data_IF_113076653737
#
_entry.id   IF_113076653737
#
_cell.length_a   1.000
_cell.length_b   1.000
_cell.length_c   1.000
_cell.angle_alpha   90.00
_cell.angle_beta   90.00
_cell.angle_gamma   90.00
#
_symmetry.space_group_name_H-M   'P 1'
#
loop_
_entity.id
_entity.type
_entity.pdbx_description
1 polymer ?
#
# COMPACT_ATOMS: atom_id res chain seq x y z
N UNK A 1 9.19 -9.94 -11.70
CA UNK A 1 8.81 -9.63 -11.13
C UNK A 1 8.99 -7.76 -11.12
N UNK A 2 8.20 -7.06 -11.47
CA UNK A 2 8.70 -5.05 -11.47
C UNK A 2 8.00 -4.82 -10.38
N UNK A 3 9.14 -4.52 -9.39
CA UNK A 3 8.79 -3.59 -8.06
C UNK A 3 7.89 -2.43 -8.58
N UNK A 4 7.00 -2.13 -8.70
CA UNK A 4 6.48 -0.83 -8.27
C UNK A 4 7.14 -0.20 -7.41
N UNK A 5 8.10 0.58 -8.02
CA UNK A 5 8.23 1.60 -6.93
C UNK A 5 8.07 2.43 -6.00
N UNK A 6 7.07 2.12 -5.07
CA UNK A 6 7.17 3.02 -3.89
C UNK A 6 7.86 4.03 -3.77
N UNK A 7 7.90 4.95 -3.96
CA UNK A 7 9.28 5.86 -3.85
C UNK A 7 9.74 5.85 -2.52
N UNK A 8 10.89 5.15 -2.92
CA UNK A 8 11.48 4.64 -1.21
C UNK A 8 11.67 6.17 -0.76
N UNK A 9 11.28 6.99 -1.17
CA UNK A 9 11.96 8.23 -0.34
C UNK A 9 11.06 8.76 0.52
N UNK A 10 9.83 8.11 0.26
CA UNK A 10 8.26 8.44 0.82
C UNK A 10 8.00 6.89 1.77
N UNK A 11 9.15 5.57 2.14
CA UNK A 11 8.75 4.82 3.16
C UNK A 11 9.76 4.99 3.99
N UNK A 12 11.23 5.33 3.73
CA UNK A 12 12.21 5.29 4.88
C UNK A 12 11.95 6.59 5.72
N UNK A 13 12.12 7.62 5.58
CA UNK A 13 11.79 8.97 6.12
C UNK A 13 11.12 9.36 6.36
N UNK A 14 9.30 8.62 6.25
CA UNK A 14 8.43 9.61 6.70
C UNK A 14 8.66 8.52 8.35
N UNK A 15 9.21 7.88 8.78
CA UNK A 15 8.90 6.92 9.75
C UNK A 15 10.06 7.31 10.81
N UNK A 16 11.07 7.66 10.34
CA UNK A 16 12.72 7.53 10.98
C UNK A 16 12.49 8.26 12.27
N UNK A 17 11.72 8.87 12.87
CA UNK A 17 11.19 9.44 14.40
C UNK A 17 9.79 9.12 14.83
N UNK A 18 8.96 8.37 14.47
CA UNK A 18 7.83 8.05 14.40
C UNK A 18 7.94 6.83 15.79
N UNK A 19 6.78 6.98 16.61
CA UNK A 19 6.42 6.65 17.91
C UNK A 19 5.96 4.91 17.71
N UNK A 20 6.37 3.64 18.35
CA UNK A 20 5.76 2.51 17.98
C UNK A 20 4.04 3.01 18.07
N UNK A 21 3.36 3.08 18.58
CA UNK A 21 2.31 3.54 18.84
C UNK A 21 1.82 3.80 17.11
N UNK A 22 2.56 4.80 16.57
CA UNK A 22 2.25 5.24 15.29
C UNK A 22 2.55 4.12 14.17
N UNK A 23 3.71 3.48 14.67
CA UNK A 23 4.37 2.13 13.00
C UNK A 23 3.31 1.10 13.47
N UNK A 24 2.59 0.61 14.71
CA UNK A 24 1.82 -0.42 14.90
C UNK A 24 0.34 -0.21 14.18
N UNK A 25 -0.30 1.27 14.21
CA UNK A 25 -1.05 1.62 13.87
C UNK A 25 -1.11 1.59 12.05
N UNK A 26 0.12 2.14 11.50
CA UNK A 26 0.33 2.17 9.97
C UNK A 26 0.15 0.44 9.84
N UNK A 27 0.75 -0.61 10.00
CA UNK A 27 1.17 -1.83 10.37
C UNK A 27 -0.52 -2.36 10.14
N UNK A 28 -0.89 -2.13 11.16
CA UNK A 28 -2.88 -2.47 11.33
C UNK A 28 -3.57 -1.94 10.24
N UNK A 29 -3.23 -0.88 9.98
CA UNK A 29 -4.43 0.09 8.35
C UNK A 29 -3.86 -0.67 7.21
N UNK A 30 -1.96 -1.28 6.95
CA UNK A 30 -1.93 -1.83 5.75
C UNK A 30 -2.82 -3.11 5.68
N UNK A 31 -2.49 -4.21 7.06
CA UNK A 31 -3.11 -5.16 7.12
C UNK A 31 -4.86 -5.40 6.67
N UNK A 32 -5.36 -4.24 7.17
CA UNK A 32 -6.32 -4.09 7.20
C UNK A 32 -7.09 -4.15 6.07
N UNK A 33 -6.44 -2.94 4.86
CA UNK A 33 -6.16 -2.68 3.58
C UNK A 33 -6.68 -3.94 2.60
N UNK A 34 -5.44 -4.69 3.08
CA UNK A 34 -5.10 -5.57 2.21
C UNK A 34 -5.85 -6.76 2.34
N UNK A 35 -6.73 -7.30 3.82
CA UNK A 35 -7.87 -8.16 3.99
C UNK A 35 -9.00 -7.38 3.62
N UNK A 36 -9.49 -6.19 2.97
CA UNK A 36 -10.59 -5.93 2.58
C UNK A 36 -11.38 -6.40 2.21
N UNK A 37 -11.25 -6.89 1.27
CA UNK A 37 -11.91 -7.55 -0.29
C UNK A 37 -12.37 -9.28 0.18
N UNK A 38 -11.44 -9.80 1.64
CA UNK A 38 -11.42 -11.17 1.56
C UNK A 38 -10.85 -12.07 0.67
N UNK A 39 -9.46 -11.50 -0.20
CA UNK A 39 -9.09 -12.16 -1.21
C UNK A 39 -7.78 -12.05 -0.82
N UNK A 40 -7.00 -12.76 -0.49
CA UNK A 40 -5.55 -12.19 -0.57
C UNK A 40 -4.63 -13.26 -1.90
N UNK A 41 -4.20 -12.01 -2.70
CA UNK A 41 -3.49 -12.22 -3.70
C UNK A 41 -1.75 -12.19 -3.78
N UNK A 42 -1.16 -12.50 -4.89
CA UNK A 42 0.38 -12.77 -4.58
C UNK A 42 0.93 -11.68 -4.59
N UNK A 43 0.20 -10.33 -5.05
CA UNK A 43 1.07 -8.85 -5.19
C UNK A 43 0.67 -8.54 -3.92
N UNK A 44 -0.33 -8.15 -2.78
CA UNK A 44 -0.33 -7.94 -2.08
C UNK A 44 0.45 -8.53 -0.99
N UNK A 45 1.09 -9.64 -0.97
CA UNK A 45 2.71 -9.70 -0.57
C UNK A 45 3.51 -8.57 -0.55
N UNK A 46 3.60 -7.85 -1.17
CA UNK A 46 4.37 -6.53 -1.17
C UNK A 46 3.84 -5.54 -0.37
N UNK A 47 2.42 -5.07 -0.19
CA UNK A 47 2.11 -4.46 0.51
C UNK A 47 2.25 -4.93 1.85
N UNK A 48 2.14 -6.35 2.38
CA UNK A 48 2.47 -6.95 3.73
C UNK A 48 4.38 -6.88 4.03
N UNK A 49 5.02 -7.25 3.08
CA UNK A 49 6.54 -6.84 3.07
C UNK A 49 6.98 -4.68 3.98
N UNK A 50 6.15 -4.29 3.41
CA UNK A 50 6.09 -3.04 3.62
C UNK A 50 5.91 -2.89 4.91
N UNK A 51 4.97 -3.79 5.77
CA UNK A 51 4.05 -3.72 6.60
C UNK A 51 5.10 -4.52 7.86
N UNK A 52 6.03 -5.38 7.29
CA UNK A 52 6.91 -6.03 7.96
C UNK A 52 7.93 -5.45 8.50
N UNK A 53 8.43 -4.61 7.52
CA UNK A 53 9.56 -3.78 7.35
C UNK A 53 9.35 -3.04 9.23
N UNK A 54 7.81 -2.54 9.25
CA UNK A 54 7.92 -1.58 10.04
C UNK A 54 7.75 -2.41 11.61
N UNK A 55 7.80 -3.29 11.69
CA UNK A 55 7.64 -3.92 12.90
C UNK A 55 9.30 -4.22 13.32
N UNK A 56 9.44 -4.61 14.94
CA UNK A 56 10.50 -4.38 15.68
C UNK A 56 10.89 -6.13 15.79
N UNK A 57 9.99 -6.83 15.96
CA UNK A 57 10.16 -8.08 16.50
C UNK A 57 9.57 -9.52 15.76
N UNK A 58 10.14 -10.64 15.96
CA UNK A 58 9.41 -11.72 15.23
C UNK A 58 7.95 -12.15 16.01
N UNK A 59 7.78 -11.62 16.88
CA UNK A 59 6.28 -11.99 17.36
C UNK A 59 5.01 -11.21 16.92
N UNK A 60 5.34 -10.02 16.23
CA UNK A 60 4.82 -8.95 15.77
C UNK A 60 4.46 -9.67 14.60
N UNK A 61 5.28 -9.87 14.09
CA UNK A 61 5.62 -10.71 12.59
C UNK A 61 4.83 -11.50 12.42
N UNK A 62 4.45 -12.32 12.99
CA UNK A 62 3.93 -13.67 13.19
C UNK A 62 2.03 -13.56 13.90
N UNK A 63 2.10 -12.56 14.79
CA UNK A 63 0.44 -11.91 15.08
C UNK A 63 -0.16 -11.08 13.37
N UNK A 64 0.76 -10.51 12.87
CA UNK A 64 0.19 -9.99 12.06
C UNK A 64 -0.06 -11.09 10.70
N UNK A 65 0.60 -11.98 10.19
CA UNK A 65 0.64 -12.69 9.41
C UNK A 65 -0.62 -13.56 9.87
N UNK A 66 -0.99 -14.37 11.09
CA UNK A 66 -1.84 -14.96 11.65
C UNK A 66 -3.14 -14.50 11.50
N UNK A 67 -3.48 -13.21 11.56
CA UNK A 67 -4.32 -12.47 11.06
C UNK A 67 -4.86 -12.41 10.05
N UNK A 68 -3.57 -11.58 9.05
CA UNK A 68 -3.83 -11.61 7.50
C UNK A 68 -4.26 -13.20 6.80
N UNK A 69 -3.86 -14.23 7.40
CA UNK A 69 -4.27 -15.45 6.84
C UNK A 69 -5.67 -15.72 7.69
N UNK A 70 -5.96 -15.49 8.64
CA UNK A 70 -7.84 -15.50 9.39
C UNK A 70 -8.49 -14.34 8.34
N UNK A 71 -7.89 -13.39 7.75
CA UNK A 71 -8.60 -12.39 7.26
C UNK A 71 -9.27 -11.07 7.67
N UNK A 72 -9.00 -11.28 9.00
CA UNK A 72 -9.43 -10.46 10.44
C UNK A 72 -9.13 -8.89 10.15
N UNK A 73 -9.93 -8.22 9.92
CA UNK A 73 -10.59 -6.67 9.83
C UNK A 73 -10.69 -6.31 11.10
N UNK A 74 -9.60 -5.53 11.74
CA UNK A 74 -9.63 -5.24 13.27
C UNK A 74 -10.34 -3.33 13.20
N UNK A 75 -11.20 -3.22 14.42
CA UNK A 75 -11.64 -1.52 14.18
C UNK A 75 -9.85 -0.97 14.22
N UNK A 76 -9.84 -0.19 13.49
CA UNK A 76 -9.00 0.73 12.95
C UNK A 76 -9.45 2.25 13.88
N UNK A 77 -8.94 2.39 15.45
CA UNK A 77 -8.73 3.54 16.24
C UNK A 77 -8.31 4.67 15.54
N UNK A 78 -9.16 6.08 15.88
CA UNK A 78 -8.46 7.28 15.96
C UNK A 78 -7.04 7.34 16.18
N UNK A 79 -6.14 8.10 15.68
CA UNK A 79 -4.59 8.54 16.25
C UNK A 79 -4.07 9.59 16.63
N UNK A 80 -4.31 10.04 17.52
CA UNK A 80 -3.39 11.29 17.09
C UNK A 80 -1.91 11.88 16.92
N UNK A 81 -1.43 11.88 15.51
CA UNK A 81 -0.35 12.21 14.87
C UNK A 81 -0.39 13.96 14.53
N UNK A 82 0.63 14.65 14.62
CA UNK A 82 0.65 15.71 13.71
C UNK A 82 0.13 15.92 12.25
N UNK A 83 -0.14 16.41 11.90
CA UNK A 83 -1.17 16.62 10.15
C UNK A 83 0.70 16.38 9.17
N UNK A 84 1.27 16.95 9.18
CA UNK A 84 2.63 16.93 8.39
C UNK A 84 2.51 15.58 7.85
N UNK A 85 2.76 14.50 9.76
CA UNK A 85 2.69 12.70 9.11
C UNK A 85 1.74 12.51 8.83
N UNK A 86 0.37 12.97 9.28
CA UNK A 86 -0.91 12.18 8.90
C UNK A 86 -1.23 12.54 7.55
N UNK A 87 -0.83 13.48 6.88
CA UNK A 87 -0.67 13.15 5.17
C UNK A 87 0.57 12.83 4.94
N UNK A 88 1.45 12.57 5.18
CA UNK A 88 2.41 11.69 4.66
C UNK A 88 2.22 10.21 5.04
N UNK A 89 1.73 9.87 6.03
CA UNK A 89 1.37 8.42 5.69
C UNK A 89 0.27 7.76 5.13
N UNK A 90 -1.00 8.51 4.97
CA UNK A 90 -2.09 8.87 4.12
C UNK A 90 -1.87 8.65 2.92
N UNK A 91 -0.45 9.26 2.24
CA UNK A 91 0.19 9.25 1.27
C UNK A 91 0.24 7.87 0.37
N UNK A 92 1.20 7.63 1.95
CA UNK A 92 1.98 6.36 1.95
C UNK A 92 1.34 4.82 1.90
N UNK A 93 0.36 4.74 2.99
CA UNK A 93 -1.06 3.89 2.51
C UNK A 93 -1.94 4.09 1.41
N UNK A 94 -2.17 5.25 0.51
CA UNK A 94 -2.64 5.26 -0.77
C UNK A 94 -1.80 4.57 -1.90
N UNK A 95 -0.61 4.60 -1.50
CA UNK A 95 0.33 4.21 -2.26
C UNK A 95 0.61 2.64 -2.36
N UNK A 96 0.54 2.24 -1.55
CA UNK A 96 0.29 0.55 -0.93
C UNK A 96 -1.03 0.09 -1.50
N UNK A 97 -2.04 0.89 -1.84
CA UNK A 97 -3.31 0.45 -1.67
C UNK A 97 -3.15 0.30 -3.02
N UNK A 98 -2.81 0.77 -4.10
CA UNK A 98 -2.27 0.60 -5.36
C UNK A 98 -0.96 -0.27 -6.17
N UNK A 99 -0.10 -0.95 -5.33
CA UNK A 99 0.68 -1.32 -5.57
C UNK A 99 0.70 -2.47 -6.80
N UNK A 100 -0.63 -2.95 -7.10
CA UNK A 100 -0.38 -4.23 -7.90
C UNK A 100 -1.31 -3.94 -9.47
N UNK A 101 -1.40 -2.29 -9.33
CA UNK A 101 -2.36 -1.56 -10.21
C UNK A 101 -3.51 -1.58 -10.07
N UNK A 102 -4.29 -2.29 -9.41
CA UNK A 102 -5.60 -1.85 -8.62
C UNK A 102 -6.21 -1.55 -7.64
N UNK A 103 -7.65 -0.74 -7.47
CA UNK A 103 -8.09 -0.57 -6.35
C UNK A 103 -9.61 -1.02 -6.22
N UNK A 104 -9.60 -2.22 -5.29
CA UNK A 104 -11.05 -2.31 -5.09
C UNK A 104 -11.44 -1.72 -4.32
N UNK A 105 -13.05 -1.57 -4.46
CA UNK A 105 -14.06 -0.52 -3.72
C UNK A 105 -13.77 -0.83 -2.73
N UNK A 106 -13.51 -1.81 -2.50
CA UNK A 106 -13.65 -2.28 -0.89
C UNK A 106 -12.07 -1.49 0.18
N UNK A 107 -10.89 -1.70 -0.71
CA UNK A 107 -9.35 -1.26 -0.27
C UNK A 107 -10.10 0.60 -0.46
N UNK A 108 -10.44 0.99 -1.13
CA UNK A 108 -10.66 2.90 -0.94
C UNK A 108 -11.37 3.06 -0.06
N UNK A 109 -12.50 2.04 0.21
CA UNK A 109 -13.22 2.50 1.62
C UNK A 109 -12.43 2.29 2.82
N UNK A 110 -11.82 1.51 3.23
CA UNK A 110 -11.00 1.05 3.95
C UNK A 110 -9.83 2.58 4.32
N UNK A 111 -9.07 2.58 3.44
CA UNK A 111 -8.17 3.92 3.23
C UNK A 111 -8.54 5.09 3.55
N UNK A 112 -10.16 5.01 3.20
CA UNK A 112 -10.92 6.78 3.09
C UNK A 112 -11.37 6.27 4.85
N UNK A 113 -11.59 5.21 5.21
CA UNK A 113 -11.81 4.70 7.06
C UNK A 113 -10.31 5.60 7.72
N UNK A 114 -8.90 4.75 6.99
CA UNK A 114 -7.89 4.94 7.51
C UNK A 114 -7.55 7.10 7.64
N UNK A 115 -7.67 7.42 6.48
CA UNK A 115 -8.08 9.30 6.53
C UNK A 115 -8.80 9.77 8.10
N UNK A 116 -9.57 9.42 7.75
CA UNK A 116 -10.63 9.95 9.02
C UNK A 116 -10.02 9.37 10.53
N UNK A 117 -9.56 8.37 10.58
CA UNK A 117 -8.84 8.27 11.83
C UNK A 117 -7.92 8.90 12.24
N UNK A 118 -6.90 8.98 11.01
CA UNK A 118 -6.21 10.31 11.69
C UNK A 118 -6.90 11.55 11.46
N UNK A 119 -7.80 12.19 11.34
CA UNK A 119 -8.34 13.78 11.72
C UNK A 119 -8.20 14.17 10.27
N UNK A 120 -8.10 14.05 8.80
CA UNK A 120 -8.19 14.29 7.83
C UNK A 120 -9.10 14.72 7.17
N UNK A 121 -9.08 15.94 6.55
CA UNK A 121 -10.07 16.60 6.21
C UNK A 121 -11.01 15.99 4.67
N UNK A 122 -12.23 16.04 4.77
CA UNK A 122 -12.56 14.78 3.71
C UNK A 122 -12.26 15.45 2.21
N UNK A 123 -12.05 16.49 2.15
CA UNK A 123 -11.70 16.88 0.73
C UNK A 123 -10.26 16.66 0.77
N UNK A 124 -9.02 16.77 1.41
CA UNK A 124 -7.58 15.96 1.31
C UNK A 124 -8.11 14.00 1.10
N UNK A 125 -9.15 13.66 1.78
CA UNK A 125 -8.67 12.36 1.42
C UNK A 125 -9.43 11.89 -0.04
N UNK A 126 -10.58 12.75 -0.50
CA UNK A 126 -10.67 12.79 -1.61
C UNK A 126 -9.81 12.70 -3.02
N UNK A 127 -8.93 14.09 -2.46
CA UNK A 127 -7.59 14.48 -3.29
C UNK A 127 -6.91 13.04 -3.38
N UNK A 128 -6.44 12.64 -2.37
CA UNK A 128 -5.47 11.55 -2.63
C UNK A 128 -6.38 10.52 -3.06
N UNK A 129 -7.48 10.39 -2.72
CA UNK A 129 -7.78 8.83 -3.13
C UNK A 129 -7.66 9.13 -5.32
N UNK A 130 -8.18 10.19 -5.72
CA UNK A 130 -8.28 10.67 -6.48
C UNK A 130 -6.46 10.91 -7.55
N UNK A 131 -5.59 11.20 -6.98
CA UNK A 131 -4.44 10.62 -6.72
C UNK A 131 -4.17 9.71 -7.42
N UNK A 132 -4.06 8.36 -6.46
CA UNK A 132 -4.34 7.28 -5.78
C UNK A 132 -4.63 6.84 -7.28
N UNK A 133 -5.92 6.87 -7.75
CA UNK A 133 -6.62 6.43 -9.33
C UNK A 133 -6.01 6.87 -10.58
N UNK A 134 -5.04 8.05 -10.36
CA UNK A 134 -4.38 8.69 -11.58
C UNK A 134 -2.99 7.67 -11.54
N UNK A 135 -2.14 7.40 -10.46
CA UNK A 135 -1.08 6.50 -10.17
C UNK A 135 -1.30 5.19 -10.48
N UNK A 136 -2.53 4.38 -10.71
CA UNK A 136 -2.95 3.25 -10.56
C UNK A 136 -3.18 3.29 -12.48
N UNK A 137 -3.80 4.14 -13.06
CA UNK A 137 -3.78 3.97 -14.42
C UNK A 137 -2.16 4.19 -15.02
N UNK A 138 -1.38 5.31 -14.60
CA UNK A 138 0.06 5.81 -14.99
C UNK A 138 0.82 4.26 -14.65
N UNK A 139 0.73 3.20 -13.59
CA UNK A 139 1.83 2.05 -13.36
C UNK A 139 0.45 0.94 -14.56
N UNK A 140 -0.54 1.24 -14.68
CA UNK A 140 -1.22 -0.02 -15.55
C UNK A 140 -0.60 0.29 -17.34
N UNK A 141 -0.36 1.59 -17.72
CA UNK A 141 0.21 1.76 -18.64
C UNK A 141 1.61 1.66 -19.55
N UNK A 142 2.50 2.07 -17.98
CA UNK A 142 4.10 1.67 -17.79
C UNK A 142 4.26 0.07 -17.59
N UNK A 143 3.70 -1.30 -17.36
CA UNK A 143 3.18 -2.19 -17.60
C UNK A 143 3.00 -2.66 -19.09
N UNK A 144 1.87 -2.24 -19.71
CA UNK A 144 1.90 -2.29 -21.17
C UNK A 144 2.77 -2.05 -21.58
N UNK A 145 3.20 -1.00 -21.57
CA UNK A 145 4.56 -0.38 -22.64
C UNK A 145 5.54 -1.11 -22.55
N UNK A 146 6.31 -1.69 -21.22
CA UNK A 146 7.43 -2.43 -20.53
C UNK A 146 6.96 -4.04 -21.66
N UNK A 147 5.82 -4.33 -21.32
CA UNK A 147 5.69 -5.63 -22.11
C UNK A 147 5.72 -5.78 -23.97
N UNK A 148 5.17 -5.24 -24.19
CA UNK A 148 5.26 -4.57 -26.06
C UNK A 148 7.18 -4.76 -25.94
N UNK A 149 7.79 -3.71 -25.33
CA UNK A 149 8.79 -3.59 -25.63
C UNK A 149 9.66 -5.07 -25.12
N UNK A 150 9.58 -5.95 -24.22
CA UNK A 150 10.08 -7.68 -24.05
C UNK A 150 9.42 -8.42 -25.18
N UNK A 151 8.31 -8.36 -25.43
CA UNK A 151 8.00 -9.02 -26.79
C UNK A 151 8.38 -8.96 -27.98
N UNK A 152 8.66 -7.66 -28.64
CA UNK A 152 9.37 -7.03 -29.45
C UNK A 152 11.12 -7.27 -29.16
N UNK A 153 11.41 -7.38 -28.03
CA UNK A 153 13.32 -8.03 -28.06
C UNK A 153 13.12 -9.94 -28.23
N UNK A 154 11.86 -10.29 -27.40
CA UNK A 154 11.96 -12.06 -27.79
C UNK A 154 11.88 -12.29 -29.17
N UNK A 155 11.02 -11.16 -29.77
CA UNK A 155 10.75 -11.69 -31.00
C UNK A 155 12.20 -11.51 -32.61
N UNK A 156 12.94 -10.55 -31.80
CA UNK A 156 14.06 -10.29 -32.24
C UNK A 156 15.16 -11.99 -32.12
N UNK A 157 15.46 -11.98 -30.74
CA UNK A 157 16.23 -12.73 -30.35
C UNK A 157 15.62 -14.71 -31.16
N UNK A 158 14.41 -14.52 -31.96
CA UNK A 158 13.40 -16.07 -31.95
C UNK A 158 13.85 -15.53 -33.63
N UNK A 159 13.96 -14.36 -34.55
CA UNK A 159 14.16 -14.01 -35.85
C UNK A 159 15.64 -14.35 -36.15
N UNK A 160 16.81 -14.76 -34.65
CA UNK A 160 18.56 -14.81 -35.04
C UNK A 160 18.51 -16.44 -34.76
N UNK A 161 17.30 -16.66 -34.11
CA UNK A 161 17.98 -18.64 -34.02
C UNK A 161 17.10 -19.20 -34.47
#
# INVERSE_FOLDING_TARGET
MYKLHLDRELAKDVFINSSKETLDWVVNAIANIVVADGIIEKHEFVALQEAIGLLQDKEEIHALMDRVKKKEIIEIKSIRINDELAIKVFFYLAAIAVIDGELKKSEAEMLKKCGLCMGLDDDLIKAVIQWTLKQMEINRKLKEDLNKSNNFRSRIIESIL
#
